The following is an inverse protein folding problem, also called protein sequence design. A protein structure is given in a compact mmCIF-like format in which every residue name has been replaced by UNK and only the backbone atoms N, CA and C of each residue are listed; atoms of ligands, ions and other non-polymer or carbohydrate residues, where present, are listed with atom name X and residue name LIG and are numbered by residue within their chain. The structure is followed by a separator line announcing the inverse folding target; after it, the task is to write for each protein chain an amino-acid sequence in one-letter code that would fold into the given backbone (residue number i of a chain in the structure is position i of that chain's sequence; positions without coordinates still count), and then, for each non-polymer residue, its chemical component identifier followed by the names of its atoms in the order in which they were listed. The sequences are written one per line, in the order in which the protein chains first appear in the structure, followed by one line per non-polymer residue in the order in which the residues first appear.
data_IF_645843521105
#
_entry.id   IF_645843521105
#
_cell.length_a   1.000
_cell.length_b   1.000
_cell.length_c   1.000
_cell.angle_alpha   90.00
_cell.angle_beta   90.00
_cell.angle_gamma   90.00
#
_symmetry.space_group_name_H-M   'P 1'
#
loop_
_entity.id
_entity.type
_entity.pdbx_description
1 polymer ?
#
# COMPACT_ATOMS: atom_id res chain seq x y z
N UNK A 1 17.30 1.74 -2.58
CA UNK A 1 16.72 0.29 -2.92
C UNK A 1 15.69 0.41 -4.58
N UNK A 2 16.14 -0.58 -5.48
CA UNK A 2 15.49 -0.29 -6.55
C UNK A 2 14.34 -1.15 -6.75
N UNK A 3 13.85 -2.08 -6.28
CA UNK A 3 11.91 -2.49 -6.42
C UNK A 3 11.14 -1.62 -5.70
N UNK A 4 10.20 -1.90 -6.09
CA UNK A 4 9.04 -0.62 -5.28
C UNK A 4 8.76 -1.55 -3.69
N UNK A 5 9.00 -2.72 -3.43
CA UNK A 5 9.06 -2.86 -2.23
C UNK A 5 10.10 -2.27 -1.05
N UNK A 6 11.14 -1.41 -1.54
CA UNK A 6 12.62 -1.31 -1.26
C UNK A 6 11.90 0.70 -1.05
N UNK A 7 11.28 0.88 -1.87
CA UNK A 7 10.34 2.13 -1.99
C UNK A 7 9.60 2.40 -1.11
N UNK A 8 8.63 1.67 -0.92
CA UNK A 8 7.80 1.63 -0.05
C UNK A 8 8.21 1.88 1.65
N UNK A 9 9.28 1.21 2.04
CA UNK A 9 10.36 0.72 3.22
C UNK A 9 10.36 2.63 2.98
N UNK A 10 11.68 2.98 2.43
CA UNK A 10 12.06 4.10 2.22
C UNK A 10 10.81 5.48 2.62
N UNK A 11 9.86 5.47 2.16
CA UNK A 11 8.68 6.48 2.22
C UNK A 11 8.09 5.89 3.76
N UNK A 12 7.78 4.75 4.29
CA UNK A 12 7.62 4.61 5.51
C UNK A 12 8.84 4.58 6.37
N UNK A 13 10.04 5.06 6.19
CA UNK A 13 10.67 5.57 7.17
C UNK A 13 11.01 7.11 6.99
N UNK A 14 10.56 7.50 5.86
CA UNK A 14 10.31 9.30 6.18
C UNK A 14 8.79 9.59 7.10
N UNK A 15 8.01 8.50 6.45
CA UNK A 15 6.72 9.00 7.48
C UNK A 15 6.75 8.96 9.20
N UNK A 16 8.28 7.86 9.40
CA UNK A 16 8.14 7.79 10.93
C UNK A 16 8.84 8.91 11.35
N UNK A 17 9.75 9.11 10.60
CA UNK A 17 10.91 10.63 10.95
C UNK A 17 10.12 11.80 10.99
N UNK A 18 8.85 12.23 10.35
CA UNK A 18 7.63 13.00 9.69
C UNK A 18 7.19 13.26 11.62
N UNK A 19 6.52 11.77 11.48
CA UNK A 19 6.00 12.13 13.06
C UNK A 19 6.48 11.98 14.45
N UNK A 20 8.08 11.79 14.36
CA UNK A 20 8.65 11.87 15.38
C UNK A 20 9.29 13.75 15.30
N UNK A 21 9.04 13.98 14.23
CA UNK A 21 9.61 15.15 14.43
C UNK A 21 8.70 16.68 14.78
N UNK A 22 8.98 18.06 15.02
CA UNK A 22 8.05 19.26 15.09
C UNK A 22 8.05 19.91 14.11
N UNK A 23 7.75 19.30 13.00
CA UNK A 23 7.83 20.02 11.37
C UNK A 23 6.08 19.70 11.51
N UNK A 24 5.49 21.38 11.37
CA UNK A 24 3.96 20.96 11.40
C UNK A 24 3.41 20.87 10.02
N UNK A 25 4.15 21.29 9.04
CA UNK A 25 3.63 20.85 7.36
C UNK A 25 3.56 19.31 6.96
N UNK A 26 2.32 19.20 7.03
CA UNK A 26 1.95 17.76 6.44
C UNK A 26 2.31 17.79 4.65
N UNK A 27 2.34 18.46 4.29
CA UNK A 27 2.42 18.51 2.66
C UNK A 27 3.37 17.32 2.15
N UNK A 28 5.02 17.15 3.03
CA UNK A 28 5.88 16.18 2.72
C UNK A 28 5.25 14.99 3.24
N UNK A 29 4.39 14.59 4.75
CA UNK A 29 3.97 13.36 5.05
C UNK A 29 2.97 12.68 4.30
N UNK A 30 2.16 14.22 3.85
CA UNK A 30 1.11 13.11 2.68
C UNK A 30 1.85 12.98 1.48
N UNK A 31 2.94 13.67 0.68
CA UNK A 31 3.46 12.87 -0.33
C UNK A 31 3.91 11.30 -0.05
N UNK A 32 4.97 11.53 1.03
CA UNK A 32 5.40 10.13 1.20
C UNK A 32 4.16 8.83 1.77
N UNK A 33 3.21 9.08 2.59
CA UNK A 33 1.93 8.34 2.62
C UNK A 33 1.27 8.36 1.27
N UNK A 34 1.06 8.93 0.42
CA UNK A 34 0.42 8.39 -0.56
C UNK A 34 2.17 7.53 -1.71
N UNK A 35 2.78 7.94 -1.56
CA UNK A 35 3.58 6.86 -2.27
C UNK A 35 3.94 5.68 -1.72
N UNK A 36 3.82 5.72 -0.27
CA UNK A 36 4.22 4.30 0.07
C UNK A 36 2.75 3.06 -0.26
N UNK A 37 1.41 4.06 0.07
CA UNK A 37 0.30 3.13 -0.48
C UNK A 37 0.25 2.61 -1.89
N UNK A 38 0.74 3.51 -2.90
CA UNK A 38 1.06 3.08 -4.57
C UNK A 38 1.98 2.01 -4.01
N UNK A 39 3.47 2.12 -3.69
CA UNK A 39 4.41 0.66 -3.35
C UNK A 39 3.91 -0.29 -2.47
N UNK A 40 2.42 -0.29 -2.11
CA UNK A 40 1.72 -1.29 -1.64
C UNK A 40 0.69 -2.03 -2.57
N UNK A 41 0.16 -1.15 -3.50
CA UNK A 41 -0.96 -1.71 -4.28
C UNK A 41 -0.06 -2.32 -5.53
N UNK A 42 0.93 -1.53 -6.18
CA UNK A 42 1.26 -1.95 -7.35
C UNK A 42 2.04 -3.40 -7.20
N UNK A 43 3.03 -3.75 -6.16
CA UNK A 43 3.25 -5.39 -6.44
C UNK A 43 2.38 -6.26 -5.88
N UNK A 44 1.46 -5.80 -5.19
CA UNK A 44 0.25 -6.87 -5.03
C UNK A 44 -0.65 -7.36 -6.53
N UNK A 45 -0.56 -6.18 -7.34
CA UNK A 45 -0.99 -6.29 -8.62
C UNK A 45 -0.20 -6.88 -9.64
N UNK A 46 1.25 -6.75 -9.38
CA UNK A 46 1.98 -7.23 -9.99
C UNK A 46 2.35 -8.39 -9.97
N UNK A 47 1.95 -8.86 -8.60
CA UNK A 47 2.47 -10.39 -8.21
C UNK A 47 1.16 -11.45 -7.84
N UNK A 48 0.25 -10.87 -7.75
CA UNK A 48 -1.27 -11.72 -7.01
C UNK A 48 -2.37 -11.03 -7.87
N UNK A 49 -2.25 -10.07 -9.32
CA UNK A 49 -3.35 -10.18 -10.31
C UNK A 49 -3.49 -11.60 -11.04
N UNK A 50 -4.45 -11.86 -12.08
CA UNK A 50 -4.73 -12.60 -12.80
C UNK A 50 -3.72 -11.89 -14.19
N UNK A 51 -3.42 -10.95 -14.00
CA UNK A 51 -2.24 -10.48 -14.98
C UNK A 51 -1.37 -9.76 -15.02
N UNK A 52 -0.91 -9.85 -13.89
CA UNK A 52 0.63 -9.61 -13.70
C UNK A 52 1.33 -8.06 -13.66
N UNK A 53 0.13 -7.21 -13.92
CA UNK A 53 0.20 -5.84 -14.21
C UNK A 53 -0.38 -4.71 -13.51
N UNK A 54 -0.27 -3.36 -13.74
CA UNK A 54 -1.38 -2.48 -12.79
C UNK A 54 -1.24 -1.53 -13.63
N UNK A 55 -2.62 -0.15 -13.68
CA UNK A 55 -2.58 0.65 -14.22
C UNK A 55 -1.92 1.80 -14.27
N UNK A 56 -1.23 2.37 -15.27
CA UNK A 56 -0.64 3.39 -15.02
C UNK A 56 -1.16 4.67 -14.18
N UNK A 57 -1.97 4.68 -13.22
CA UNK A 57 -2.64 5.45 -12.26
C UNK A 57 -1.89 5.75 -10.90
N UNK A 58 -1.93 6.90 -10.47
CA UNK A 58 -1.34 7.13 -9.30
C UNK A 58 -3.00 7.69 -7.88
N UNK A 59 -3.96 7.43 -8.45
CA UNK A 59 -4.72 7.40 -7.57
C UNK A 59 -5.43 6.53 -7.23
N UNK A 60 -5.19 6.59 -5.60
CA UNK A 60 -4.80 5.31 -4.95
C UNK A 60 -6.66 4.56 -4.51
N UNK A 61 -7.75 5.42 -4.96
CA UNK A 61 -8.69 4.53 -4.62
C UNK A 61 -9.07 4.24 -5.87
N UNK A 62 -8.69 4.68 -7.23
CA UNK A 62 -8.30 3.16 -8.21
C UNK A 62 -7.56 2.32 -8.57
N UNK A 63 -6.81 2.18 -8.00
CA UNK A 63 -5.47 1.20 -7.64
C UNK A 63 -6.36 0.47 -6.27
N UNK A 64 -6.96 0.87 -5.32
CA UNK A 64 -7.69 -0.32 -3.95
C UNK A 64 -8.77 -1.15 -4.95
N UNK A 65 -9.71 -0.26 -6.04
CA UNK A 65 -10.77 -0.83 -7.07
C UNK A 65 -10.19 -1.99 -7.84
N UNK A 66 -8.86 -1.96 -8.39
CA UNK A 66 -7.98 -2.96 -9.16
C UNK A 66 -8.02 -3.76 -8.35
N UNK A 67 -7.16 -3.53 -7.03
CA UNK A 67 -6.86 -4.96 -6.46
C UNK A 67 -7.98 -5.89 -5.65
N UNK A 68 -9.05 -4.99 -5.73
CA UNK A 68 -10.37 -5.99 -5.22
C UNK A 68 -10.51 -6.68 -6.35
N UNK A 69 -10.77 -5.91 -7.46
CA UNK A 69 -11.30 -6.81 -9.34
C UNK A 69 -10.28 -7.93 -9.50
N UNK A 70 -9.02 -7.69 -9.40
CA UNK A 70 -8.04 -8.61 -9.81
C UNK A 70 -7.52 -9.56 -9.01
N UNK A 71 -7.78 -9.42 -7.84
CA UNK A 71 -6.59 -10.49 -6.98
C UNK A 71 -7.82 -10.96 -5.66
N UNK A 72 -7.77 -12.00 -5.31
CA UNK A 72 -8.34 -12.26 -4.06
C UNK A 72 -8.52 -11.37 -2.53
N UNK A 73 -7.77 -9.96 -2.83
CA UNK A 73 -8.30 -9.50 -1.65
C UNK A 73 -9.56 -8.87 -1.75
N UNK A 74 -9.87 -8.45 -0.52
CA UNK A 74 -11.64 -7.99 -0.68
C UNK A 74 -11.51 -7.40 1.15
N UNK A 75 -12.14 -5.92 0.53
CA UNK A 75 -12.32 -4.77 1.77
C UNK A 75 -13.86 -4.28 1.15
N UNK A 76 -14.16 -3.18 2.45
CA UNK A 76 -15.52 -1.99 1.98
C UNK A 76 -14.83 -0.96 1.50
N UNK A 77 -14.21 -1.02 -0.26
CA UNK A 77 -14.10 -0.06 -0.78
C UNK A 77 -15.11 1.19 -0.57
N UNK A 78 -16.24 1.41 0.02
CA UNK A 78 -16.72 2.41 0.04
C UNK A 78 -16.11 2.97 1.73
N UNK A 79 -15.72 2.27 2.63
CA UNK A 79 -14.89 2.80 3.95
C UNK A 79 -13.85 3.86 3.37
N UNK A 80 -13.07 3.61 2.40
CA UNK A 80 -11.72 4.04 2.24
C UNK A 80 -11.44 4.76 1.20
N UNK A 81 -12.68 5.28 0.21
CA UNK A 81 -12.87 6.03 -0.91
C UNK A 81 -12.49 7.67 -1.01
N UNK A 82 -13.39 8.16 0.60
CA UNK A 82 -12.83 9.63 0.50
C UNK A 82 -11.88 9.75 0.90
N UNK A 83 -11.41 9.10 2.14
CA UNK A 83 -9.55 9.32 2.21
C UNK A 83 -8.88 8.74 1.31
N UNK A 84 -8.72 8.20 0.48
CA UNK A 84 -7.98 7.90 -0.20
C UNK A 84 -7.98 9.00 -1.80
N UNK A 85 -9.01 9.33 -1.81
CA UNK A 85 -9.46 10.87 -2.62
C UNK A 85 -8.58 12.00 -2.26
N UNK A 86 -8.86 12.20 -0.76
CA UNK A 86 -8.05 13.04 -0.07
C UNK A 86 -6.56 13.23 -0.20
N UNK A 87 -5.94 12.05 0.23
CA UNK A 87 -4.83 11.85 0.17
C UNK A 87 -4.02 12.00 -1.16
N UNK A 88 -4.92 11.65 -2.20
CA UNK A 88 -4.00 11.54 -3.86
C UNK A 88 -4.02 13.00 -3.88
N UNK A 89 -5.16 14.04 -3.78
CA UNK A 89 -4.87 15.42 -3.62
C UNK A 89 -4.21 16.04 -2.82
N UNK A 90 -3.99 15.52 -1.49
CA UNK A 90 -3.06 16.14 -0.52
C UNK A 90 -1.34 15.78 -1.64
N UNK A 91 -1.10 14.62 -2.19
CA UNK A 91 -0.19 14.53 -2.82
C UNK A 91 0.70 15.03 -4.04
N UNK A 92 -0.90 15.13 -4.57
CA UNK A 92 -0.68 16.04 -6.33
C UNK A 92 -0.40 17.71 -5.97
N UNK A 93 -1.23 18.06 -4.92
CA UNK A 93 -0.98 19.79 -4.62
C UNK A 93 0.38 19.93 -3.72
N UNK A 94 1.35 19.09 -3.14
CA UNK A 94 1.99 19.32 -2.33
C UNK A 94 3.50 20.36 -2.36
N UNK A 95 3.44 20.38 -3.27
CA UNK A 95 4.09 21.59 -4.03
C UNK A 95 3.72 23.74 -4.04
N UNK A 96 2.28 22.91 -4.21
CA UNK A 96 1.70 24.74 -4.59
C UNK A 96 1.33 25.11 -2.64
N UNK A 97 1.51 24.59 -1.64
CA UNK A 97 1.51 25.36 -0.46
C UNK A 97 -0.16 26.26 -0.06
N UNK A 98 -1.06 25.42 -0.58
CA UNK A 98 -2.09 25.89 -0.27
C UNK A 98 -2.68 25.51 0.84
N UNK A 99 -3.52 26.74 1.39
CA UNK A 99 -3.86 26.56 2.56
C UNK A 99 -4.73 25.15 3.01
N UNK A 100 -3.91 23.75 3.73
CA UNK A 100 -4.27 22.80 3.50
C UNK A 100 -4.74 22.24 5.26
N UNK A 101 -5.75 21.93 5.11
CA UNK A 101 -6.49 21.22 5.98
C UNK A 101 -5.16 20.00 6.65
N UNK A 102 -4.01 19.81 7.42
CA UNK A 102 -3.75 18.72 8.04
C UNK A 102 -4.05 17.85 8.73
N UNK A 103 -5.59 18.85 9.92
CA UNK A 103 -6.04 18.11 10.54
C UNK A 103 -6.87 16.89 9.95
N UNK A 104 -7.37 17.13 8.69
CA UNK A 104 -8.84 16.27 7.46
C UNK A 104 -7.42 15.63 7.20
N UNK A 105 -6.57 15.96 6.92
CA UNK A 105 -5.38 15.11 5.90
C UNK A 105 -5.01 13.72 7.16
N UNK A 106 -4.94 14.04 8.31
CA UNK A 106 -4.18 12.94 9.29
C UNK A 106 -5.39 12.54 10.20
N UNK A 107 -6.61 12.90 9.81
CA UNK A 107 -8.28 11.95 9.87
C UNK A 107 -8.08 10.94 8.71
N UNK A 108 -7.82 11.59 7.51
CA UNK A 108 -8.21 10.18 5.86
C UNK A 108 -6.96 9.40 6.66
N UNK A 109 -5.68 9.75 6.85
CA UNK A 109 -4.52 8.79 7.42
C UNK A 109 -5.04 7.98 8.49
N UNK A 110 -5.65 8.00 9.45
CA UNK A 110 -6.07 7.02 10.60
C UNK A 110 -7.60 6.16 9.91
N UNK A 111 -7.83 6.57 8.82
CA UNK A 111 -8.71 5.88 8.33
C UNK A 111 -8.13 4.49 7.51
N UNK A 112 -7.00 5.46 6.54
CA UNK A 112 -6.35 4.54 5.82
C UNK A 112 -4.95 3.49 6.31
N UNK A 113 -4.89 3.51 7.34
CA UNK A 113 -3.84 2.70 8.64
C UNK A 113 -4.55 1.18 8.37
N UNK A 114 -6.09 1.37 8.78
CA UNK A 114 -6.89 0.21 8.51
C UNK A 114 -6.37 -0.39 7.37
N UNK A 115 -6.86 0.09 6.55
CA UNK A 115 -6.66 -0.39 4.96
C UNK A 115 -5.24 -0.85 4.80
N UNK A 116 -4.08 -0.40 5.45
CA UNK A 116 -2.83 -1.33 5.19
C UNK A 116 -2.63 -2.42 6.26
N UNK A 117 -3.43 -2.06 7.23
CA UNK A 117 -3.21 -3.62 8.19
C UNK A 117 -3.61 -4.62 7.57
N UNK A 118 -5.17 -4.26 7.01
CA UNK A 118 -5.87 -5.26 5.87
C UNK A 118 -5.04 -5.83 4.71
N UNK A 119 -4.38 -4.85 4.02
CA UNK A 119 -3.30 -5.53 3.16
C UNK A 119 -1.91 -6.03 3.50
N UNK A 120 -1.39 -6.35 4.61
CA UNK A 120 -0.34 -6.50 5.53
C UNK A 120 -0.90 -7.89 6.07
N UNK A 121 -2.07 -8.35 6.24
CA UNK A 121 -2.65 -9.33 6.52
C UNK A 121 -2.86 -10.45 5.34
N UNK A 122 -3.25 -9.93 4.48
CA UNK A 122 -3.57 -10.37 2.96
C UNK A 122 -2.38 -10.81 2.33
N UNK A 123 -1.09 -10.22 2.46
CA UNK A 123 0.29 -10.56 1.78
C UNK A 123 0.96 -11.35 2.97
N UNK A 124 0.71 -11.57 4.09
CA UNK A 124 0.55 -13.03 5.56
C UNK A 124 0.18 -13.91 4.40
N UNK A 125 -1.19 -13.98 4.63
CA UNK A 125 -1.92 -15.14 4.68
C UNK A 125 -1.43 -15.70 3.07
N UNK A 126 -1.48 -15.21 2.27
CA UNK A 126 -0.77 -15.62 0.96
C UNK A 126 0.83 -16.12 0.79
N UNK A 127 1.44 -15.53 1.39
CA UNK A 127 2.60 -16.37 1.48
C UNK A 127 3.23 -17.27 2.01
N UNK A 128 2.25 -17.30 3.44
CA UNK A 128 2.01 -18.92 4.35
C UNK A 128 1.62 -19.83 3.34
N UNK A 129 0.44 -19.55 2.07
CA UNK A 129 -0.43 -20.39 1.78
C UNK A 129 0.58 -20.66 0.15
N UNK A 130 1.67 -20.00 -0.21
CA UNK A 130 2.74 -20.18 -1.11
C UNK A 130 3.30 -21.21 -0.18
N UNK A 131 4.31 -20.88 0.84
CA UNK A 131 5.27 -22.33 1.92
C UNK A 131 4.72 -23.47 1.85
N UNK A 132 3.42 -23.14 2.07
CA UNK A 132 2.81 -24.57 2.28
C UNK A 132 2.41 -25.25 0.84
N UNK A 133 1.83 -24.68 -0.29
CA UNK A 133 2.09 -25.40 -1.26
C UNK A 133 3.19 -26.23 -1.79
N UNK A 134 4.53 -25.39 -1.87
CA UNK A 134 5.78 -25.54 -2.18
C UNK A 134 6.00 -26.94 -0.93
N UNK A 135 5.95 -26.91 0.09
CA UNK A 135 6.27 -28.24 1.07
C UNK A 135 5.10 -29.52 0.40
N UNK A 136 3.85 -28.96 -0.25
CA UNK A 136 3.29 -30.42 -0.58
C UNK A 136 4.07 -30.48 -1.98
N UNK A 137 4.31 -30.11 -2.95
CA UNK A 137 5.29 -30.26 -3.91
C UNK A 137 6.61 -31.12 -4.24
N UNK A 138 7.14 -30.98 -2.94
CA UNK A 138 8.26 -31.84 -2.41
C UNK A 138 8.12 -33.08 -2.73
N UNK A 139 8.98 -33.51 -3.52
CA UNK A 139 8.73 -34.97 -3.64
C UNK A 139 9.57 -36.16 -2.44
N UNK A 140 9.37 -36.97 -2.11
CA UNK A 140 9.64 -38.02 -1.26
C UNK A 140 11.11 -38.06 -1.14
N UNK A 141 11.94 -37.41 -0.38
CA UNK A 141 13.44 -37.86 -0.42
C UNK A 141 13.84 -39.22 -0.34
N UNK A 142 13.95 -39.96 -1.37
CA UNK A 142 14.38 -41.22 -1.65
C UNK A 142 16.09 -41.50 -0.80
N UNK A 143 16.05 -42.22 0.63
CA UNK A 143 17.11 -42.29 1.15
C UNK A 143 17.46 -43.28 0.50
N UNK A 144 18.73 -43.29 -0.18
CA UNK A 144 19.46 -43.75 -0.96
C UNK A 144 20.17 -44.29 -0.24
N UNK A 145 20.00 -45.57 0.67
CA UNK A 145 21.13 -46.66 1.18
C UNK A 145 21.80 -46.17 1.92
#
# INVERSE_FOLDING_TARGET
MKNLGGKAWEHAVAIDFFNGSHIQDCSIHCFHYQQMFECFFKPILETKSQFGAYSKSHKLNKLLEEVISTTAFKTNKSKYRGDLIAITVCAEEYRTNFDRDCQGYFDSVAVCDDLIKELIEFEEKETERRVDRAKREQPPIHKLS
#
